data_IF_247602477711
#
_entry.id   IF_247602477711
#
_cell.length_a   1.000
_cell.length_b   1.000
_cell.length_c   1.000
_cell.angle_alpha   90.00
_cell.angle_beta   90.00
_cell.angle_gamma   90.00
#
_symmetry.space_group_name_H-M   'P 1'
#
loop_
_entity.id
_entity.type
_entity.pdbx_description
1 polymer ?
#
# COMPACT_ATOMS: atom_id res chain seq x y z
N UNK A 1 -19.79 12.09 15.56
CA UNK A 1 -20.29 11.49 14.65
C UNK A 1 -19.43 9.79 14.82
N UNK A 2 -20.63 8.80 15.01
CA UNK A 2 -20.18 7.61 14.99
C UNK A 2 -19.50 6.78 13.89
N UNK A 3 -17.98 6.41 14.43
CA UNK A 3 -17.34 6.20 12.67
C UNK A 3 -17.35 4.34 13.43
N UNK A 4 -17.91 4.27 12.01
CA UNK A 4 -18.18 2.01 12.14
C UNK A 4 -17.35 1.63 11.55
N UNK A 5 -16.72 0.46 11.53
CA UNK A 5 -15.43 -0.25 10.89
C UNK A 5 -15.64 0.12 9.72
N UNK A 6 -16.93 -0.32 9.09
CA UNK A 6 -17.58 -0.64 7.81
C UNK A 6 -17.18 1.05 7.19
N UNK A 7 -17.59 2.33 7.90
CA UNK A 7 -16.77 3.37 7.17
C UNK A 7 -15.90 3.54 6.89
N UNK A 8 -14.44 3.34 8.47
CA UNK A 8 -13.12 3.16 8.52
C UNK A 8 -12.32 2.16 7.03
N UNK A 9 -13.09 1.12 6.44
CA UNK A 9 -12.65 0.05 5.36
C UNK A 9 -12.60 1.20 4.51
N UNK A 10 -14.29 1.68 3.62
CA UNK A 10 -14.30 2.51 3.11
C UNK A 10 -13.04 3.64 2.57
N UNK A 11 -12.96 4.53 3.29
CA UNK A 11 -11.95 5.62 3.49
C UNK A 11 -10.58 5.19 4.01
N UNK A 12 -10.01 4.50 3.94
CA UNK A 12 -8.83 3.18 3.88
C UNK A 12 -8.62 3.06 2.56
N UNK A 13 -9.77 2.63 1.93
CA UNK A 13 -9.82 2.00 0.22
C UNK A 13 -9.24 2.89 -0.02
N UNK A 14 -9.73 4.39 0.16
CA UNK A 14 -9.84 5.51 -0.95
C UNK A 14 -8.88 5.98 -1.01
N UNK A 15 -7.76 5.73 0.30
CA UNK A 15 -6.62 6.43 0.54
C UNK A 15 -5.65 5.14 -0.21
N UNK A 16 -5.91 4.55 0.44
CA UNK A 16 -4.59 3.43 -0.58
C UNK A 16 -4.58 3.50 -2.00
N UNK A 17 -5.90 3.48 -2.58
CA UNK A 17 -6.40 3.49 -4.05
C UNK A 17 -5.71 4.52 -4.80
N UNK A 18 -5.85 5.59 -3.98
CA UNK A 18 -5.24 7.15 -4.64
C UNK A 18 -3.42 6.83 -4.03
N UNK A 19 -2.90 6.53 -3.45
CA UNK A 19 -1.69 6.12 -2.87
C UNK A 19 -0.85 5.20 -4.37
N UNK A 20 -1.73 4.44 -4.76
CA UNK A 20 -1.14 3.54 -5.88
C UNK A 20 -1.67 4.36 -7.47
N UNK A 21 -1.93 5.70 -7.36
CA UNK A 21 -2.49 6.60 -8.12
C UNK A 21 -3.79 6.05 -9.07
N UNK A 22 -4.55 4.78 -8.43
CA UNK A 22 -6.15 4.67 -9.09
C UNK A 22 -6.75 5.70 -9.49
N UNK A 23 -7.78 5.69 -10.38
CA UNK A 23 -8.96 6.91 -9.82
C UNK A 23 -10.03 6.03 -9.18
N UNK A 24 -10.35 6.53 -8.45
CA UNK A 24 -11.02 6.33 -7.22
C UNK A 24 -12.36 6.48 -7.43
N UNK A 25 -13.12 5.08 -8.07
CA UNK A 25 -14.59 5.63 -8.72
C UNK A 25 -15.77 4.32 -7.87
N UNK A 26 -17.17 4.25 -7.81
CA UNK A 26 -17.35 2.74 -6.94
C UNK A 26 -17.21 2.02 -7.50
N UNK A 27 -16.51 1.47 -8.87
CA UNK A 27 -16.07 -0.37 -9.36
C UNK A 27 -14.84 -0.11 -9.03
N UNK A 28 -13.76 0.72 -8.67
CA UNK A 28 -12.62 0.50 -7.54
C UNK A 28 -12.80 -0.10 -6.23
N UNK A 29 -13.56 0.54 -5.76
CA UNK A 29 -14.19 0.54 -4.19
C UNK A 29 -15.12 -1.34 -3.96
N UNK A 30 -15.51 -1.60 -5.27
CA UNK A 30 -16.32 -2.77 -5.42
C UNK A 30 -14.93 -3.69 -5.49
N UNK A 31 -14.09 -3.35 -6.24
CA UNK A 31 -12.97 -4.70 -6.28
C UNK A 31 -11.85 -4.63 -5.59
N UNK A 32 -11.61 -3.35 -4.92
CA UNK A 32 -10.65 -3.58 -3.66
C UNK A 32 -11.19 -3.84 -2.44
N UNK A 33 -12.87 -3.70 -1.79
CA UNK A 33 -12.92 -4.68 -0.94
C UNK A 33 -14.25 -5.63 -1.01
N UNK A 34 -13.85 -6.53 -2.31
CA UNK A 34 -14.70 -7.57 -2.83
C UNK A 34 -16.14 -7.26 -2.39
N UNK A 35 -17.00 -6.31 -2.71
CA UNK A 35 -18.30 -6.04 -2.08
C UNK A 35 -18.89 -6.08 -2.94
N UNK A 36 -20.26 -5.88 -3.09
CA UNK A 36 -21.20 -5.81 -4.31
C UNK A 36 -21.72 -4.23 -4.32
N UNK A 37 -21.62 -4.17 -5.79
CA UNK A 37 -21.74 -2.84 -6.50
C UNK A 37 -23.30 -2.19 -5.53
N UNK A 38 -24.13 -2.41 -5.23
CA UNK A 38 -25.12 -2.35 -4.46
C UNK A 38 -24.94 -1.43 -2.73
N UNK A 39 -24.03 -2.65 -2.73
CA UNK A 39 -23.52 -2.06 -1.09
C UNK A 39 -22.34 -0.90 -1.33
N UNK A 40 -21.71 -0.76 -2.57
CA UNK A 40 -20.65 0.48 -2.98
C UNK A 40 -21.54 1.65 -2.50
N UNK A 41 -22.71 1.73 -3.24
CA UNK A 41 -23.51 2.43 -3.47
C UNK A 41 -23.90 3.44 -2.36
N UNK A 42 -24.14 2.14 -1.74
CA UNK A 42 -25.05 2.85 -0.30
C UNK A 42 -23.82 3.49 0.99
N UNK A 43 -22.80 2.70 0.55
CA UNK A 43 -21.65 3.17 1.76
C UNK A 43 -21.13 5.27 1.21
N UNK A 44 -20.92 4.92 -0.37
CA UNK A 44 -20.85 6.21 -0.79
C UNK A 44 -21.67 7.33 -0.14
N UNK A 45 -23.18 7.12 -0.25
CA UNK A 45 -24.68 8.21 0.08
C UNK A 45 -23.98 8.33 1.30
N UNK A 46 -23.98 7.14 1.90
CA UNK A 46 -23.25 7.66 3.35
C UNK A 46 -22.41 8.17 3.84
N UNK A 47 -21.37 8.16 3.22
CA UNK A 47 -19.91 8.75 3.14
C UNK A 47 -20.31 10.26 3.20
N UNK A 48 -20.69 10.68 1.95
CA UNK A 48 -21.44 11.53 1.26
C UNK A 48 -21.99 12.54 2.17
N UNK A 49 -22.93 12.23 2.77
CA UNK A 49 -24.19 12.70 3.34
C UNK A 49 -23.49 12.97 5.35
N UNK A 50 -22.22 12.03 5.69
CA UNK A 50 -21.59 12.64 6.45
C UNK A 50 -20.15 13.45 6.15
N UNK A 51 -20.29 13.97 5.17
CA UNK A 51 -19.22 15.18 4.78
C UNK A 51 -17.54 14.24 4.85
N UNK A 52 -17.53 13.16 4.62
CA UNK A 52 -16.32 12.50 4.58
C UNK A 52 -15.60 12.25 3.02
N UNK A 53 -16.40 12.13 2.28
CA UNK A 53 -16.34 11.96 0.70
C UNK A 53 -16.69 13.05 -0.57
N UNK A 54 -16.22 13.37 -1.35
CA UNK A 54 -16.86 14.42 -2.12
C UNK A 54 -17.03 13.38 -3.41
N UNK A 55 -17.98 13.52 -4.04
CA UNK A 55 -18.23 12.95 -5.63
C UNK A 55 -18.24 13.85 -6.53
N UNK A 56 -17.01 13.62 -7.57
CA UNK A 56 -17.45 14.80 -8.79
C UNK A 56 -18.17 14.46 -10.04
N UNK A 57 -18.72 15.41 -10.93
CA UNK A 57 -19.65 15.05 -11.73
C UNK A 57 -19.89 13.59 -12.48
N UNK A 58 -17.63 13.29 -12.68
CA UNK A 58 -17.38 12.25 -13.33
C UNK A 58 -17.57 10.67 -12.63
N UNK A 59 -17.88 10.74 -11.49
CA UNK A 59 -18.13 9.80 -10.47
C UNK A 59 -16.62 9.91 -9.63
N UNK A 60 -16.05 9.92 -9.87
CA UNK A 60 -14.30 10.20 -8.69
C UNK A 60 -14.96 10.57 -7.70
N UNK A 61 -14.34 9.62 -6.63
CA UNK A 61 -14.57 9.95 -5.20
C UNK A 61 -13.11 10.66 -4.89
N UNK A 62 -13.26 11.20 -3.61
CA UNK A 62 -12.16 11.66 -3.03
C UNK A 62 -12.62 12.30 -1.31
N UNK A 63 -11.37 11.88 -0.76
CA UNK A 63 -11.41 11.95 0.90
C UNK A 63 -12.15 13.09 1.05
N UNK A 64 -12.69 14.15 1.88
CA UNK A 64 -12.60 15.08 2.70
C UNK A 64 -11.13 15.38 3.55
N UNK A 65 -11.04 16.59 4.33
CA UNK A 65 -9.79 16.91 5.14
C UNK A 65 -10.36 16.09 6.40
N UNK A 66 -11.44 15.73 6.98
CA UNK A 66 -11.79 15.00 8.06
C UNK A 66 -11.70 13.36 7.66
N UNK A 67 -12.15 12.98 6.33
CA UNK A 67 -11.98 11.78 5.80
C UNK A 67 -10.79 11.48 5.68
N UNK A 68 -10.13 12.02 5.45
CA UNK A 68 -8.62 12.02 5.03
C UNK A 68 -7.83 11.40 6.43
N UNK A 69 -8.28 12.58 7.60
CA UNK A 69 -7.83 12.41 9.04
C UNK A 69 -7.94 11.03 9.59
N UNK A 70 -9.36 10.38 9.37
CA UNK A 70 -9.66 9.09 9.60
C UNK A 70 -9.61 8.11 8.89
N UNK A 71 -9.21 8.08 7.58
CA UNK A 71 -8.50 7.25 6.67
C UNK A 71 -6.63 7.25 7.17
N UNK A 72 -6.34 7.84 7.35
CA UNK A 72 -4.80 8.11 8.15
C UNK A 72 -4.68 7.80 9.46
N UNK A 73 -6.00 7.81 10.34
CA UNK A 73 -5.71 7.08 11.42
C UNK A 73 -5.77 5.55 11.73
N UNK A 74 -6.31 4.88 10.67
CA UNK A 74 -6.69 3.61 10.53
C UNK A 74 -5.30 2.73 10.04
N UNK A 75 -5.22 4.13 8.76
CA UNK A 75 -3.38 3.10 8.14
C UNK A 75 -2.36 3.29 8.96
N UNK A 76 -2.22 4.17 10.10
CA UNK A 76 -1.22 4.47 11.00
C UNK A 76 -1.27 3.00 12.01
N UNK A 77 -2.90 3.04 12.33
CA UNK A 77 -2.95 1.69 13.30
C UNK A 77 -2.03 0.41 12.33
N UNK A 78 -2.74 0.26 11.42
CA UNK A 78 -2.28 -0.91 10.36
C UNK A 78 -0.88 -0.77 10.18
N UNK A 79 -0.13 -0.23 9.61
CA UNK A 79 1.10 -0.24 9.58
C UNK A 79 2.17 -0.20 10.82
N UNK A 80 1.66 0.06 12.12
CA UNK A 80 2.12 -0.13 13.40
C UNK A 80 1.64 -1.72 14.01
N UNK A 81 0.75 -2.11 13.74
CA UNK A 81 0.53 -3.44 13.65
C UNK A 81 1.40 -4.55 12.52
N UNK A 82 1.50 -4.60 11.93
CA UNK A 82 2.80 -4.96 10.36
C UNK A 82 3.91 -5.00 11.00
N UNK A 83 4.45 -3.97 11.71
CA UNK A 83 5.42 -3.44 12.61
C UNK A 83 5.54 -4.50 13.33
N UNK A 84 4.59 -4.49 14.54
CA UNK A 84 4.65 -5.51 15.24
C UNK A 84 5.03 -6.73 15.20
N UNK A 85 4.27 -7.01 14.03
CA UNK A 85 3.88 -8.40 13.53
C UNK A 85 5.32 -8.99 12.97
N UNK A 86 5.69 -7.88 12.24
CA UNK A 86 7.12 -8.20 11.72
C UNK A 86 8.39 -8.29 12.79
N UNK A 87 8.50 -7.07 13.68
CA UNK A 87 9.35 -6.55 14.18
C UNK A 87 9.71 -7.30 15.73
N UNK A 88 8.25 -7.41 16.83
CA UNK A 88 8.58 -8.33 17.89
C UNK A 88 7.86 -9.82 17.91
N UNK A 89 7.01 -10.09 16.19
CA UNK A 89 6.95 -11.75 16.45
C UNK A 89 7.74 -12.81 15.51
N UNK A 90 8.36 -11.59 14.50
CA UNK A 90 9.22 -11.96 13.68
C UNK A 90 8.27 -13.15 12.60
N UNK A 91 7.32 -12.45 11.52
CA UNK A 91 6.30 -12.95 11.26
C UNK A 91 7.12 -11.96 9.47
N UNK A 92 6.96 -13.12 8.76
CA UNK A 92 7.37 -12.91 7.37
C UNK A 92 6.51 -11.79 6.70
N UNK A 93 7.07 -10.75 6.53
CA UNK A 93 7.10 -9.42 5.87
C UNK A 93 5.86 -9.63 4.64
N UNK A 94 5.79 -10.82 3.90
CA UNK A 94 5.18 -10.79 2.83
C UNK A 94 3.34 -11.11 3.39
N UNK A 95 3.27 -11.72 4.34
CA UNK A 95 2.06 -12.16 5.60
C UNK A 95 1.50 -11.36 6.27
N UNK A 96 1.91 -10.00 6.49
CA UNK A 96 1.45 -9.03 7.68
C UNK A 96 0.19 -8.41 7.40
N UNK A 97 0.44 -8.03 6.01
CA UNK A 97 -0.91 -7.49 5.81
C UNK A 97 -2.44 -7.93 6.00
N UNK A 98 -2.44 -9.03 5.45
CA UNK A 98 -3.58 -9.51 5.59
C UNK A 98 -3.66 -10.04 7.36
N UNK A 99 -2.95 -9.94 8.24
CA UNK A 99 -2.98 -10.23 9.75
C UNK A 99 -3.22 -8.96 10.40
N UNK A 100 -2.75 -7.93 9.51
CA UNK A 100 -3.31 -6.72 10.10
C UNK A 100 -4.48 -6.06 10.03
N UNK A 101 -5.32 -6.38 8.37
CA UNK A 101 -6.54 -6.05 8.25
C UNK A 101 -7.69 -6.33 9.08
N UNK A 102 -7.25 -7.52 9.93
CA UNK A 102 -8.18 -8.25 11.06
C UNK A 102 -8.04 -7.85 12.27
N UNK A 103 -6.86 -6.93 12.98
CA UNK A 103 -6.09 -6.43 13.74
C UNK A 103 -6.88 -5.47 14.13
N UNK A 104 -6.70 -4.24 12.65
CA UNK A 104 -7.02 -3.01 13.39
C UNK A 104 -8.15 -2.62 13.54
N UNK A 105 -8.78 -3.17 13.72
CA UNK A 105 -10.05 -3.15 14.44
C UNK A 105 -10.33 -3.12 15.48
N UNK A 106 -9.63 -4.38 16.29
CA UNK A 106 -9.63 -4.59 17.66
C UNK A 106 -8.85 -4.09 18.73
N UNK A 107 -7.72 -3.39 17.96
CA UNK A 107 -6.74 -2.96 18.71
C UNK A 107 -7.24 -1.35 19.28
N UNK A 108 -7.18 -1.77 20.81
CA UNK A 108 -7.47 -0.51 21.97
C UNK A 108 -6.29 0.75 21.80
N UNK A 109 -6.98 1.93 21.99
CA UNK A 109 -6.13 2.95 21.72
C UNK A 109 -5.16 2.95 22.71
N UNK A 110 -5.30 2.12 23.83
CA UNK A 110 -4.03 1.81 25.14
C UNK A 110 -3.31 0.84 24.37
N UNK A 111 -3.62 -0.16 23.82
CA UNK A 111 -2.66 -0.93 23.15
C UNK A 111 -1.65 -0.44 22.24
N UNK A 112 -2.39 0.56 21.00
CA UNK A 112 -1.93 1.43 19.87
C UNK A 112 -0.92 1.99 20.64
N UNK A 113 -0.78 2.92 22.03
CA UNK A 113 -0.15 4.08 22.35
C UNK A 113 1.12 2.68 23.01
N UNK A 114 0.64 2.12 23.56
CA UNK A 114 1.85 0.89 24.06
C UNK A 114 2.92 0.34 22.90
N UNK A 115 2.50 0.10 21.99
CA UNK A 115 2.96 -0.23 20.48
C UNK A 115 3.71 0.90 20.18
N UNK A 116 3.51 1.70 19.98
CA UNK A 116 3.96 3.35 19.50
C UNK A 116 5.32 3.73 20.85
N UNK A 117 4.87 3.63 22.00
CA UNK A 117 5.70 3.37 22.69
C UNK A 117 7.04 2.79 22.54
N UNK A 118 6.61 1.35 22.26
CA UNK A 118 7.73 0.18 22.00
C UNK A 118 8.28 0.26 20.84
N UNK A 119 7.75 0.68 20.09
CA UNK A 119 8.79 0.09 18.41
C UNK A 119 8.65 1.56 17.95
N UNK A 120 8.59 3.31 18.32
CA UNK A 120 8.72 4.34 18.05
C UNK A 120 7.77 4.74 16.84
N UNK A 121 8.21 5.79 16.31
CA UNK A 121 7.25 6.61 14.86
C UNK A 121 8.04 6.18 14.29
N UNK A 122 7.70 4.57 13.31
CA UNK A 122 8.36 4.23 12.21
C UNK A 122 7.86 5.27 10.86
N UNK A 123 8.52 5.41 9.38
CA UNK A 123 8.65 6.17 8.95
C UNK A 123 7.44 5.78 7.61
N UNK A 124 7.97 3.89 7.82
CA UNK A 124 7.23 3.52 6.74
C UNK A 124 6.70 1.97 7.59
N UNK A 125 5.71 1.07 6.83
CA UNK A 125 5.47 -0.40 7.06
C UNK A 125 6.67 -1.22 6.56
N UNK A 126 6.67 -2.45 6.97
CA UNK A 126 7.24 -3.78 6.29
C UNK A 126 7.35 -3.81 4.91
N UNK A 127 6.41 -2.96 3.98
CA UNK A 127 6.29 -2.95 2.48
C UNK A 127 6.74 -1.65 2.30
N UNK A 128 7.58 -0.84 3.08
CA UNK A 128 7.56 0.45 2.52
C UNK A 128 6.71 1.40 1.92
N UNK A 129 5.88 1.31 2.57
CA UNK A 129 5.06 2.87 2.40
C UNK A 129 4.69 3.20 3.62
N UNK A 130 4.16 4.63 3.29
CA UNK A 130 3.99 5.47 4.43
C UNK A 130 2.67 6.25 4.19
N UNK A 131 1.99 6.94 5.58
CA UNK A 131 0.57 7.00 5.36
C UNK A 131 0.55 8.81 4.85
N UNK A 132 0.09 8.91 4.02
CA UNK A 132 -0.71 10.30 3.53
C UNK A 132 0.70 11.00 2.63
N UNK A 133 1.63 9.86 2.54
CA UNK A 133 2.84 10.99 1.88
C UNK A 133 3.41 9.73 0.47
N UNK A 134 2.38 8.73 -0.49
CA UNK A 134 2.91 7.70 -1.24
C UNK A 134 2.33 7.64 -2.87
N UNK A 135 1.47 9.02 -2.34
CA UNK A 135 1.12 8.70 -4.05
C UNK A 135 2.43 8.77 -4.96
N UNK A 136 1.98 8.80 -6.26
CA UNK A 136 2.89 8.30 -7.22
C UNK A 136 3.66 9.57 -7.17
N UNK A 137 3.19 10.98 -7.38
CA UNK A 137 3.68 11.87 -7.30
C UNK A 137 4.85 12.20 -6.15
N UNK A 138 4.27 11.99 -5.00
CA UNK A 138 5.24 12.02 -3.75
C UNK A 138 6.13 11.07 -3.72
N UNK A 139 6.05 9.58 -4.50
CA UNK A 139 7.31 9.12 -4.95
C UNK A 139 8.37 9.36 -5.36
N UNK A 140 7.76 9.92 -6.70
CA UNK A 140 8.65 10.91 -7.53
C UNK A 140 9.55 12.12 -7.26
N UNK A 141 8.77 13.02 -6.56
CA UNK A 141 9.47 14.03 -5.95
C UNK A 141 10.45 13.63 -5.07
N UNK A 142 10.63 12.30 -4.16
CA UNK A 142 11.86 11.43 -3.62
C UNK A 142 13.18 10.81 -4.17
N UNK A 143 12.50 10.67 -5.25
CA UNK A 143 13.40 10.42 -6.57
C UNK A 143 13.35 8.76 -6.54
N UNK A 144 11.81 8.27 -6.02
CA UNK A 144 11.48 6.89 -6.61
C UNK A 144 10.93 6.93 -8.19
N UNK A 145 11.13 5.56 -8.77
CA UNK A 145 10.45 5.36 -9.82
C UNK A 145 10.08 4.03 -9.60
N UNK A 146 8.96 3.37 -10.60
CA UNK A 146 8.42 2.04 -10.58
C UNK A 146 9.41 0.81 -11.47
N UNK A 147 10.31 0.25 -10.74
CA UNK A 147 11.02 -0.66 -11.50
C UNK A 147 11.23 -0.98 -12.87
N UNK A 148 10.09 -1.13 -13.15
CA UNK A 148 9.80 -1.26 -14.97
C UNK A 148 10.36 -0.01 -15.80
N UNK A 149 10.70 1.08 -14.66
CA UNK A 149 10.80 2.54 -15.55
C UNK A 149 12.36 2.63 -15.17
N UNK A 150 13.18 1.72 -14.88
CA UNK A 150 14.27 1.54 -14.41
C UNK A 150 15.58 1.48 -15.32
N UNK A 151 16.58 2.43 -15.94
CA UNK A 151 17.62 2.05 -16.91
C UNK A 151 18.07 0.31 -17.08
N UNK A 152 18.49 0.16 -18.06
CA UNK A 152 19.52 -0.81 -17.85
C UNK A 152 20.60 -0.59 -17.69
N UNK A 153 21.68 -1.36 -16.71
CA UNK A 153 22.24 -1.24 -16.14
C UNK A 153 22.56 -0.44 -14.71
N UNK A 154 21.50 0.18 -14.67
CA UNK A 154 21.09 0.88 -13.19
C UNK A 154 21.63 -0.12 -11.87
N UNK A 155 22.01 0.41 -10.81
CA UNK A 155 22.11 -0.21 -9.58
C UNK A 155 20.66 0.62 -8.66
N UNK A 156 19.98 -0.42 -8.32
CA UNK A 156 18.67 0.54 -7.66
C UNK A 156 18.24 -0.61 -6.57
N UNK A 157 18.15 0.68 -5.28
CA UNK A 157 17.18 0.07 -4.26
C UNK A 157 16.06 -0.28 -4.17
N UNK A 158 15.05 -1.61 -3.61
CA UNK A 158 13.58 -1.61 -3.54
C UNK A 158 13.42 -0.39 -2.42
N UNK A 159 12.17 0.18 -2.72
CA UNK A 159 12.03 1.14 -1.57
C UNK A 159 10.75 0.67 -1.15
N UNK A 160 9.81 0.36 -2.11
CA UNK A 160 8.35 0.08 -1.14
C UNK A 160 7.82 -1.17 -2.28
N UNK A 161 6.70 -1.55 -2.36
CA UNK A 161 6.30 -2.51 -2.52
C UNK A 161 4.30 -2.49 -2.90
N UNK A 162 3.66 -2.91 -3.69
CA UNK A 162 2.15 -2.93 -3.55
C UNK A 162 1.99 -4.06 -2.75
N UNK A 163 1.49 -3.85 -1.40
CA UNK A 163 1.48 -4.28 -0.51
C UNK A 163 -0.36 -5.70 -0.30
N UNK A 164 -1.36 -4.93 -1.21
CA UNK A 164 -2.37 -5.68 -0.94
C UNK A 164 -2.88 -7.22 -2.11
N UNK A 165 -1.44 -7.05 -3.03
CA UNK A 165 -1.71 -8.36 -3.48
C UNK A 165 -0.64 -9.69 -2.61
N UNK A 166 -1.10 -10.62 -1.67
CA UNK A 166 0.17 -11.89 -1.29
C UNK A 166 0.13 -12.60 -2.55
N UNK A 167 -0.06 -13.01 -3.24
CA UNK A 167 0.05 -13.67 -4.21
C UNK A 167 1.43 -12.81 -5.23
N UNK A 168 1.55 -11.73 -5.21
CA UNK A 168 2.77 -10.85 -5.44
C UNK A 168 4.27 -10.49 -4.57
N UNK A 169 3.57 -10.15 -3.36
CA UNK A 169 4.61 -10.45 -2.09
C UNK A 169 5.39 -12.04 -1.79
N UNK A 170 4.23 -13.17 -2.16
CA UNK A 170 5.16 -14.08 -1.58
C UNK A 170 5.75 -14.77 -3.40
N UNK A 171 5.55 -14.13 -4.07
CA UNK A 171 6.23 -14.18 -5.67
C UNK A 171 7.97 -13.28 -5.93
N UNK A 172 7.71 -11.38 -5.36
CA UNK A 172 8.54 -10.82 -4.89
C UNK A 172 9.54 -11.86 -4.16
N UNK A 173 9.07 -12.04 -3.03
CA UNK A 173 10.02 -12.21 -1.47
C UNK A 173 10.73 -14.34 -2.54
N UNK A 174 10.19 -14.70 -3.32
CA UNK A 174 11.06 -16.15 -3.64
C UNK A 174 11.99 -15.45 -4.66
N UNK A 175 11.88 -14.72 -5.26
CA UNK A 175 12.90 -13.74 -5.82
C UNK A 175 13.97 -12.86 -5.46
N UNK A 176 13.59 -12.68 -3.38
CA UNK A 176 14.63 -12.03 -3.11
C UNK A 176 14.34 -10.39 -3.41
N UNK A 177 13.20 -9.98 -3.54
CA UNK A 177 12.57 -8.54 -4.12
C UNK A 177 12.03 -7.95 -2.69
N UNK A 178 12.41 -7.60 -1.78
CA UNK A 178 11.90 -6.37 -0.60
C UNK A 178 12.32 -5.64 -0.38
N UNK A 179 11.62 -4.46 0.00
CA UNK A 179 12.05 -3.15 0.84
C UNK A 179 13.39 -3.15 1.36
N UNK A 180 14.35 -2.46 1.23
CA UNK A 180 15.69 -2.58 1.64
C UNK A 180 16.81 -3.51 0.33
N UNK A 181 15.94 -4.34 -0.42
CA UNK A 181 17.11 -5.03 -1.30
C UNK A 181 17.18 -4.37 -2.09
N UNK A 182 19.08 -4.62 -2.69
CA UNK A 182 19.46 -3.79 -4.18
C UNK A 182 19.84 -5.25 -5.61
N UNK A 183 19.36 -4.38 -5.99
CA UNK A 183 19.22 -4.68 -7.15
C UNK A 183 19.76 -4.13 -8.59
N UNK A 184 20.41 -5.25 -9.30
CA UNK A 184 20.84 -4.35 -10.66
C UNK A 184 20.05 -5.07 -12.02
N UNK A 185 19.64 -3.94 -12.41
CA UNK A 185 18.63 -3.62 -13.86
C UNK A 185 19.68 -4.10 -14.77
N UNK A 186 19.88 -5.85 -15.39
CA UNK A 186 20.24 -6.06 -16.38
C UNK A 186 19.98 -5.44 -17.69
N UNK A 187 18.79 -5.72 -17.99
CA UNK A 187 18.09 -5.19 -19.09
C UNK A 187 16.32 -5.46 -19.28
N UNK A 188 15.58 -4.57 -20.22
CA UNK A 188 14.30 -5.35 -20.64
C UNK A 188 14.23 -6.03 -21.41
N UNK A 189 13.12 -6.96 -21.42
CA UNK A 189 13.67 -7.79 -22.90
C UNK A 189 11.66 -6.95 -23.59
N UNK A 190 11.86 -7.45 -24.71
CA UNK A 190 10.75 -6.85 -25.75
C UNK A 190 9.19 -7.31 -25.23
N UNK A 191 8.82 -8.28 -24.54
CA UNK A 191 7.95 -8.73 -23.67
C UNK A 191 7.58 -8.09 -22.32
N UNK A 192 8.02 -6.87 -22.65
CA UNK A 192 8.56 -6.32 -20.83
C UNK A 192 9.21 -6.81 -19.73
N UNK A 193 9.57 -8.38 -20.03
CA UNK A 193 10.47 -9.01 -18.96
C UNK A 193 11.86 -8.09 -18.84
N UNK A 194 11.50 -7.96 -17.14
CA UNK A 194 12.94 -7.48 -16.86
C UNK A 194 13.89 -8.80 -15.92
N UNK A 195 15.34 -8.59 -17.29
CA UNK A 195 16.38 -9.30 -16.13
C UNK A 195 17.03 -8.56 -15.43
N UNK A 196 16.94 -8.97 -13.70
CA UNK A 196 17.60 -8.35 -13.33
C UNK A 196 18.33 -9.65 -12.32
N UNK A 197 19.96 -8.75 -11.30
CA UNK A 197 20.43 -9.47 -10.85
C UNK A 197 20.35 -8.94 -9.39
N UNK A 198 19.94 -10.29 -8.50
CA UNK A 198 19.41 -9.98 -6.88
C UNK A 198 20.42 -11.02 -5.73
N UNK A 199 20.76 -10.32 -5.12
CA UNK A 199 21.91 -10.95 -4.53
C UNK A 199 23.07 -12.10 -5.34
N UNK A 200 23.70 -11.35 -6.95
CA UNK A 200 24.77 -11.70 -7.72
C UNK A 200 23.39 -13.09 -8.90
N UNK A 201 22.08 -13.15 -8.15
CA UNK A 201 21.46 -14.39 -9.06
C UNK A 201 20.63 -14.04 -9.75
N UNK A 202 20.25 -14.12 -11.56
CA UNK A 202 19.66 -13.68 -12.34
C UNK A 202 18.39 -13.95 -12.13
N UNK A 203 17.03 -13.04 -12.19
CA UNK A 203 16.01 -13.60 -11.91
C UNK A 203 15.47 -12.62 -13.17
N UNK A 204 14.29 -13.46 -13.42
CA UNK A 204 13.31 -12.95 -14.58
C UNK A 204 11.81 -12.13 -13.61
N UNK A 205 11.50 -11.39 -14.13
CA UNK A 205 10.40 -10.25 -13.40
C UNK A 205 9.50 -9.77 -14.38
N UNK A 206 8.27 -10.48 -14.13
CA UNK A 206 7.57 -9.59 -15.77
C UNK A 206 7.10 -8.19 -15.31
N UNK A 207 6.92 -6.94 -16.49
CA UNK A 207 6.18 -6.12 -16.40
C UNK A 207 5.21 -5.41 -15.19
N UNK A 208 4.35 -6.43 -15.56
CA UNK A 208 3.16 -5.96 -14.48
C UNK A 208 3.60 -5.81 -13.06
N UNK A 209 4.42 -7.02 -12.78
CA UNK A 209 4.99 -7.02 -11.15
C UNK A 209 6.05 -6.14 -11.05
N UNK A 210 7.11 -5.68 -12.31
CA UNK A 210 7.48 -4.76 -11.93
C UNK A 210 7.23 -3.34 -11.69
N UNK A 211 6.08 -2.81 -12.04
CA UNK A 211 5.37 -1.95 -11.73
C UNK A 211 4.93 -1.75 -10.97
N UNK A 212 4.82 -2.59 -9.91
CA UNK A 212 4.23 -2.42 -8.64
C UNK A 212 5.40 -2.20 -7.70
N UNK A 213 6.33 -2.20 -8.37
CA UNK A 213 7.65 -1.83 -7.14
C UNK A 213 8.75 -0.44 -7.47
N UNK A 214 8.56 -0.31 -6.38
CA UNK A 214 9.13 1.46 -6.18
C UNK A 214 10.96 1.52 -5.68
N UNK A 215 11.47 1.57 -6.76
CA UNK A 215 13.18 1.67 -6.48
C UNK A 215 13.57 3.17 -6.41
N UNK A 216 14.65 2.88 -6.09
CA UNK A 216 15.41 4.63 -6.01
C UNK A 216 17.08 4.16 -6.50
N UNK A 217 17.50 4.63 -7.37
CA UNK A 217 19.52 4.91 -6.45
C UNK A 217 20.04 4.54 -6.02
#
# INVERSE_FOLDING_TARGET
>A
MQITISKENYLKAIAEAESEGETVIAATLARWLEVSAPAVTMAIRRLKRDGLIRVAVSGELSLTRDGREIANRVLNRHHLIERMLTEVFGMEWYKVHDEAEQLEHAVSADFERKLLDKLGEGEACPHGNRVGRDRPRDRRERGWIPLDEADGGAAVRVMSVFERDRKLLEYLNGLGIRPGAQLKVVGKNYDQTMTLRVDRKPVQLGGAAASKVWVAE
#
